data_IF_970925360714
#
_entry.id   IF_970925360714
#
_cell.length_a   1.000
_cell.length_b   1.000
_cell.length_c   1.000
_cell.angle_alpha   90.00
_cell.angle_beta   90.00
_cell.angle_gamma   90.00
#
_symmetry.space_group_name_H-M   'P 1'
#
loop_
_entity.id
_entity.type
_entity.pdbx_description
1 polymer ?
#
# COMPACT_ATOMS: atom_id res chain seq x y z
N UNK A 1 -14.09 35.69 24.82
CA UNK A 1 -14.13 35.44 23.61
C UNK A 1 -13.31 35.83 22.88
N UNK A 2 -13.16 34.89 22.42
CA UNK A 2 -11.80 35.27 21.20
C UNK A 2 -12.14 36.06 20.01
N UNK A 3 -11.35 36.80 19.63
CA UNK A 3 -11.70 37.44 18.79
C UNK A 3 -11.50 36.92 17.17
N UNK A 4 -10.80 36.41 17.38
CA UNK A 4 -10.48 35.22 15.87
C UNK A 4 -11.33 34.28 15.75
N UNK A 5 -12.01 33.66 14.41
CA UNK A 5 -12.68 32.75 13.67
C UNK A 5 -11.38 31.99 14.02
N UNK A 6 -12.53 30.26 14.53
CA UNK A 6 -11.30 28.92 14.65
C UNK A 6 -11.07 28.81 13.15
N UNK A 7 -10.29 28.13 13.17
CA UNK A 7 -9.95 27.26 11.16
C UNK A 7 -10.83 26.38 11.20
N UNK A 8 -11.78 26.16 12.11
CA UNK A 8 -13.07 25.50 11.33
C UNK A 8 -13.99 26.04 11.33
N UNK A 9 -14.28 26.75 12.00
CA UNK A 9 -15.04 28.59 11.40
C UNK A 9 -15.26 28.82 9.84
N UNK A 10 -13.77 29.03 9.56
CA UNK A 10 -13.16 29.32 8.31
C UNK A 10 -13.30 28.60 7.09
N UNK A 11 -13.32 27.09 7.50
CA UNK A 11 -14.02 26.10 6.59
C UNK A 11 -15.09 25.72 6.24
N UNK A 12 -16.15 26.09 7.09
CA UNK A 12 -17.55 26.13 7.15
C UNK A 12 -17.72 27.06 6.01
N UNK A 13 -17.57 28.39 6.45
CA UNK A 13 -17.84 29.82 5.58
C UNK A 13 -18.04 29.46 4.01
N UNK A 14 -16.27 28.72 4.07
CA UNK A 14 -15.89 28.60 2.73
C UNK A 14 -17.04 27.33 2.19
N UNK A 15 -17.37 26.37 2.42
CA UNK A 15 -18.33 25.35 2.09
C UNK A 15 -19.81 25.97 2.14
N UNK A 16 -20.21 26.96 2.80
CA UNK A 16 -21.45 28.06 2.58
C UNK A 16 -21.62 28.56 1.43
N UNK A 17 -20.04 29.63 1.40
CA UNK A 17 -19.50 30.31 -0.08
C UNK A 17 -19.82 30.00 -1.19
N UNK A 18 -19.05 28.40 -1.19
CA UNK A 18 -19.27 27.88 -2.19
C UNK A 18 -20.67 27.13 -2.78
N UNK A 19 -21.39 26.52 -1.65
CA UNK A 19 -22.74 26.06 -1.85
C UNK A 19 -23.39 27.63 -2.18
N UNK A 20 -23.63 28.17 -1.81
CA UNK A 20 -24.29 29.64 -2.15
C UNK A 20 -24.32 30.16 -3.59
N UNK A 21 -22.49 30.18 -4.27
CA UNK A 21 -22.52 30.56 -5.48
C UNK A 21 -23.17 29.20 -6.85
N UNK A 22 -23.02 28.04 -6.24
CA UNK A 22 -23.57 27.09 -6.76
C UNK A 22 -24.66 27.06 -7.06
N UNK A 23 -25.63 27.26 -5.77
CA UNK A 23 -26.85 27.72 -6.76
C UNK A 23 -27.53 28.88 -7.11
N UNK A 24 -26.57 29.86 -7.19
CA UNK A 24 -27.18 31.27 -7.51
C UNK A 24 -26.90 30.80 -9.26
N UNK A 25 -26.29 29.62 -9.62
CA UNK A 25 -26.11 29.13 -11.09
C UNK A 25 -26.90 28.55 -11.62
N UNK A 26 -28.04 28.10 -11.01
CA UNK A 26 -28.86 27.13 -11.44
C UNK A 26 -30.16 27.45 -12.24
N UNK A 27 -29.83 28.31 -13.24
CA UNK A 27 -31.18 29.09 -14.29
C UNK A 27 -31.36 28.00 -15.33
N UNK A 28 -31.93 26.77 -15.06
CA UNK A 28 -31.87 26.09 -16.27
C UNK A 28 -32.32 26.30 -17.64
N UNK A 29 -31.81 25.64 -18.55
CA UNK A 29 -32.34 25.76 -20.06
C UNK A 29 -32.79 23.88 -20.38
N UNK A 30 -34.31 24.09 -21.03
CA UNK A 30 -34.72 22.77 -21.38
C UNK A 30 -33.85 21.83 -21.80
N UNK A 31 -34.41 20.47 -21.92
CA UNK A 31 -34.11 19.59 -23.36
C UNK A 31 -34.49 19.76 -24.51
N UNK A 32 -33.64 19.95 -25.91
CA UNK A 32 -34.85 20.01 -27.26
C UNK A 32 -33.59 19.11 -27.92
N UNK A 33 -33.81 18.31 -28.87
CA UNK A 33 -33.18 16.97 -29.48
C UNK A 33 -32.44 17.57 -30.67
N UNK A 34 -30.94 16.29 -31.27
CA UNK A 34 -30.85 16.39 -32.24
C UNK A 34 -30.88 16.54 -33.54
N UNK A 35 -29.69 17.24 -33.85
CA UNK A 35 -29.11 17.21 -35.34
C UNK A 35 -27.61 17.26 -35.08
N UNK A 36 -27.39 15.80 -35.93
CA UNK A 36 -26.01 15.49 -35.85
C UNK A 36 -24.63 16.55 -37.06
N UNK A 37 -24.05 17.12 -36.18
CA UNK A 37 -23.31 18.25 -36.99
C UNK A 37 -21.79 17.68 -36.68
N UNK A 38 -20.81 17.26 -37.49
CA UNK A 38 -19.63 16.87 -37.56
C UNK A 38 -18.62 17.64 -35.94
N UNK A 39 -18.08 17.06 -35.38
CA UNK A 39 -17.36 17.18 -34.59
C UNK A 39 -16.02 17.56 -34.90
N UNK A 40 -15.77 18.58 -34.56
CA UNK A 40 -13.94 19.29 -34.95
C UNK A 40 -13.07 18.45 -34.14
N UNK A 41 -12.13 17.27 -34.56
CA UNK A 41 -11.05 16.99 -33.80
C UNK A 41 -10.29 18.47 -33.12
N UNK A 42 -10.75 18.81 -31.43
CA UNK A 42 -9.72 19.96 -31.07
C UNK A 42 -9.68 18.89 -29.76
N UNK A 43 -8.36 18.89 -29.27
CA UNK A 43 -7.99 18.04 -28.26
C UNK A 43 -8.51 18.52 -26.79
N UNK A 44 -9.20 17.74 -25.88
CA UNK A 44 -9.79 18.24 -24.49
C UNK A 44 -8.84 19.22 -24.02
N UNK A 45 -7.20 18.64 -23.94
CA UNK A 45 -6.39 19.40 -22.99
C UNK A 45 -6.46 21.17 -23.36
N UNK A 46 -6.00 21.52 -24.34
CA UNK A 46 -5.45 22.71 -24.64
C UNK A 46 -6.17 23.99 -24.00
N UNK A 47 -7.44 23.60 -24.32
CA UNK A 47 -8.73 24.41 -23.94
C UNK A 47 -9.22 24.65 -22.03
N UNK A 48 -8.51 23.83 -21.22
CA UNK A 48 -9.14 23.24 -19.64
C UNK A 48 -8.01 24.54 -19.08
N UNK A 49 -6.79 24.93 -19.21
CA UNK A 49 -5.52 25.58 -18.74
C UNK A 49 -4.76 26.24 -19.72
N UNK A 50 -5.93 27.51 -20.56
CA UNK A 50 -4.98 28.67 -21.22
C UNK A 50 -3.95 29.20 -20.57
N UNK A 51 -3.93 29.25 -19.37
CA UNK A 51 -2.55 30.44 -18.41
C UNK A 51 -1.61 29.45 -17.74
N UNK A 52 -1.99 28.15 -18.00
CA UNK A 52 -0.74 27.38 -17.86
C UNK A 52 0.74 27.46 -18.00
N UNK A 53 0.56 27.41 -19.44
CA UNK A 53 1.73 27.98 -20.46
C UNK A 53 2.35 29.19 -19.68
N UNK A 54 1.63 30.27 -19.65
CA UNK A 54 1.93 31.52 -19.60
C UNK A 54 2.74 31.47 -17.71
N UNK A 55 1.95 31.24 -16.64
CA UNK A 55 2.43 30.69 -15.68
C UNK A 55 4.02 29.87 -15.14
N UNK A 56 3.77 28.53 -15.99
CA UNK A 56 5.22 27.90 -16.18
C UNK A 56 6.38 28.88 -17.01
N UNK A 57 6.35 29.74 -17.79
CA UNK A 57 7.27 30.08 -18.67
C UNK A 57 7.91 29.16 -19.92
N UNK A 58 6.61 27.83 -20.14
CA UNK A 58 6.95 27.19 -20.95
C UNK A 58 5.98 27.82 -22.46
N UNK A 59 6.57 28.25 -23.09
CA UNK A 59 5.78 28.46 -24.71
C UNK A 59 5.88 27.12 -25.30
N UNK A 60 4.76 25.72 -25.26
CA UNK A 60 4.38 24.66 -25.78
C UNK A 60 3.90 25.14 -27.64
N UNK A 61 4.93 25.03 -28.26
CA UNK A 61 4.71 25.18 -29.56
C UNK A 61 4.27 23.55 -29.98
N UNK A 62 2.84 24.49 -31.37
CA UNK A 62 2.16 23.02 -31.52
C UNK A 62 3.49 21.99 -32.03
N UNK A 63 4.10 22.82 -33.08
CA UNK A 63 4.83 21.62 -33.82
C UNK A 63 5.88 21.14 -32.58
N UNK A 64 6.29 21.65 -31.41
CA UNK A 64 6.93 20.72 -30.93
C UNK A 64 6.34 19.49 -29.89
N UNK A 65 5.25 19.87 -29.95
CA UNK A 65 4.09 19.12 -28.95
C UNK A 65 3.67 17.96 -30.35
N UNK A 66 3.34 18.11 -31.59
CA UNK A 66 3.37 17.02 -32.72
C UNK A 66 4.90 16.78 -32.56
N UNK A 67 6.13 17.34 -32.79
CA UNK A 67 7.15 16.34 -33.04
C UNK A 67 7.47 15.36 -32.23
N UNK A 68 6.85 15.84 -30.72
CA UNK A 68 7.55 14.83 -29.54
C UNK A 68 6.27 13.68 -29.26
N UNK A 69 4.47 13.81 -30.10
CA UNK A 69 4.13 13.15 -30.02
C UNK A 69 4.50 12.23 -30.98
N UNK A 70 4.98 12.18 -32.22
CA UNK A 70 5.14 11.90 -33.09
C UNK A 70 6.32 10.63 -32.80
N UNK A 71 7.24 10.79 -31.78
CA UNK A 71 8.03 9.89 -31.38
C UNK A 71 7.31 8.58 -30.30
N UNK A 72 6.12 8.78 -30.00
CA UNK A 72 5.55 7.63 -29.62
C UNK A 72 4.35 7.05 -30.10
N UNK A 73 4.71 7.07 -31.81
CA UNK A 73 4.04 5.97 -32.61
C UNK A 73 3.88 5.01 -32.28
N UNK A 74 3.52 3.82 -31.70
CA UNK A 74 3.86 2.58 -31.53
C UNK A 74 3.68 2.09 -32.34
N UNK A 75 4.17 1.17 -33.38
CA UNK A 75 3.49 0.61 -34.05
C UNK A 75 2.94 -0.45 -33.95
N UNK A 76 1.79 -0.40 -34.44
CA UNK A 76 0.61 -1.69 -34.37
C UNK A 76 1.44 -3.30 -34.25
N UNK A 77 2.00 -3.87 -33.47
CA UNK A 77 2.47 -4.77 -34.03
C UNK A 77 1.35 -5.84 -33.40
N UNK A 78 0.98 -6.86 -34.09
CA UNK A 78 0.28 -8.25 -34.05
C UNK A 78 0.97 -9.09 -32.91
N UNK A 79 0.22 -9.46 -32.10
CA UNK A 79 0.35 -10.13 -31.06
C UNK A 79 0.91 -11.76 -31.41
N UNK A 80 2.88 -11.34 -31.38
CA UNK A 80 3.79 -12.48 -31.18
C UNK A 80 3.47 -12.70 -29.87
N UNK A 81 3.29 -14.48 -29.75
CA UNK A 81 3.59 -15.06 -28.63
C UNK A 81 4.82 -14.39 -28.15
N UNK A 82 5.35 -14.70 -27.42
CA UNK A 82 7.02 -13.80 -26.42
C UNK A 82 7.23 -15.79 -26.73
N UNK A 83 7.83 -15.57 -27.89
CA UNK A 83 8.99 -16.80 -27.70
C UNK A 83 9.87 -16.73 -26.89
N UNK A 84 10.81 -17.68 -25.97
CA UNK A 84 11.49 -17.60 -24.54
C UNK A 84 12.56 -16.54 -24.98
N UNK A 85 12.92 -15.46 -24.62
CA UNK A 85 13.50 -14.18 -24.86
C UNK A 85 14.57 -14.81 -23.14
N UNK A 86 15.85 -15.42 -23.84
CA UNK A 86 16.81 -15.43 -22.35
C UNK A 86 16.90 -13.76 -21.47
N UNK A 87 15.61 -13.89 -20.55
CA UNK A 87 15.85 -12.82 -19.51
C UNK A 87 17.05 -13.37 -19.21
N UNK A 88 18.59 -11.94 -19.40
CA UNK A 88 19.59 -12.11 -18.62
C UNK A 88 18.96 -11.48 -17.55
N UNK A 89 18.24 -12.25 -16.67
CA UNK A 89 18.10 -11.49 -15.68
C UNK A 89 19.17 -10.87 -14.55
N UNK A 90 19.68 -10.09 -14.65
CA UNK A 90 20.46 -9.33 -13.83
C UNK A 90 20.63 -10.06 -12.30
N UNK A 91 21.53 -10.76 -11.38
CA UNK A 91 21.73 -11.53 -10.28
C UNK A 91 20.57 -10.03 -9.95
N UNK A 92 18.96 -10.33 -9.23
CA UNK A 92 18.50 -9.29 -8.24
C UNK A 92 19.55 -9.85 -6.72
N UNK A 93 20.15 -8.68 -6.61
CA UNK A 93 20.84 -8.69 -5.03
C UNK A 93 19.58 -9.01 -4.47
N UNK A 94 19.34 -9.90 -3.34
CA UNK A 94 18.80 -9.96 -2.57
C UNK A 94 17.93 -8.77 -1.71
N UNK A 95 18.47 -7.35 -2.07
CA UNK A 95 17.97 -6.54 -1.59
C UNK A 95 17.01 -5.76 -2.38
N UNK A 96 16.56 -6.04 -3.62
CA UNK A 96 15.87 -5.37 -4.61
C UNK A 96 14.83 -6.02 -4.69
N UNK A 97 14.33 -7.65 -4.50
CA UNK A 97 13.28 -8.15 -4.49
C UNK A 97 12.67 -7.65 -2.79
N UNK A 98 13.63 -7.63 -1.57
CA UNK A 98 13.13 -7.23 -0.09
C UNK A 98 12.64 -5.86 -0.48
N UNK A 99 13.08 -4.89 -1.21
CA UNK A 99 13.08 -3.32 -1.36
C UNK A 99 11.28 -3.19 -2.03
N UNK A 100 11.31 -4.26 -2.88
CA UNK A 100 9.95 -4.35 -3.49
C UNK A 100 8.96 -4.72 -2.96
N UNK A 101 9.06 -5.86 -2.15
CA UNK A 101 8.20 -6.42 -1.49
C UNK A 101 7.74 -5.80 0.10
N UNK A 102 8.59 -4.90 0.44
CA UNK A 102 8.53 -3.46 2.02
C UNK A 102 7.79 -2.69 1.02
N UNK A 103 7.89 -1.89 -0.52
CA UNK A 103 7.15 -1.32 -0.50
C UNK A 103 5.13 -1.67 -0.33
N UNK A 104 4.77 -0.28 0.19
CA UNK A 104 3.24 -0.27 0.74
C UNK A 104 2.60 0.11 -0.79
N UNK A 105 1.79 -0.91 -1.89
CA UNK A 105 0.93 -0.84 -2.33
C UNK A 105 -0.05 0.50 -2.32
N UNK A 106 -0.34 1.93 -2.90
CA UNK A 106 -1.37 2.24 -2.39
C UNK A 106 -2.55 1.54 -3.35
N UNK A 107 -3.89 1.89 -2.75
CA UNK A 107 -4.63 1.58 -3.39
C UNK A 107 -5.63 -0.21 -2.80
N UNK A 108 -6.39 -0.63 -3.92
CA UNK A 108 -7.13 -1.80 -3.63
C UNK A 108 -6.41 -3.04 -4.52
N UNK A 109 -6.44 -3.87 -4.26
CA UNK A 109 -5.81 -5.63 -4.95
C UNK A 109 -6.97 -6.75 -4.61
N UNK A 110 -7.40 -6.95 -5.92
CA UNK A 110 -7.93 -8.24 -5.79
C UNK A 110 -6.96 -9.53 -6.17
N UNK A 111 -7.17 -10.74 -4.64
CA UNK A 111 -6.36 -12.05 -4.75
C UNK A 111 -7.21 -13.00 -5.05
N UNK A 112 -6.88 -13.64 -5.76
CA UNK A 112 -8.01 -15.05 -6.08
C UNK A 112 -6.83 -16.38 -5.22
N UNK A 113 -7.95 -17.15 -4.33
CA UNK A 113 -6.75 -18.17 -3.75
C UNK A 113 -7.96 -19.14 -3.80
N UNK A 114 -7.10 -20.80 -3.71
CA UNK A 114 -7.27 -21.75 -3.55
C UNK A 114 -7.38 -22.37 -2.21
N UNK A 115 -7.80 -22.94 -1.77
CA UNK A 115 -7.48 -23.99 -0.08
C UNK A 115 -6.37 -25.00 -0.31
N UNK A 116 -5.90 -25.55 0.29
CA UNK A 116 -4.80 -26.61 0.11
C UNK A 116 -5.71 -27.73 0.47
N UNK A 117 -4.72 -28.68 0.53
CA UNK A 117 -5.36 -30.50 0.65
C UNK A 117 -5.73 -30.30 2.02
N UNK A 118 -5.44 -29.74 3.09
CA UNK A 118 -6.25 -29.60 4.43
C UNK A 118 -7.62 -28.69 4.52
N UNK A 119 -7.93 -28.06 3.63
CA UNK A 119 -9.25 -27.51 3.32
C UNK A 119 -9.11 -25.87 3.50
N UNK A 120 -7.13 -25.40 4.21
CA UNK A 120 -7.05 -24.08 4.61
C UNK A 120 -6.34 -23.51 3.57
N UNK A 121 -6.48 -22.17 3.86
CA UNK A 121 -5.77 -20.67 3.14
C UNK A 121 -4.70 -20.35 3.71
N UNK A 122 -4.29 -20.43 5.07
CA UNK A 122 -3.16 -20.59 5.98
C UNK A 122 -3.39 -18.91 6.37
N UNK A 123 -4.41 -18.48 6.70
CA UNK A 123 -4.59 -17.13 7.24
C UNK A 123 -5.39 -17.20 8.49
N UNK A 124 -5.26 -16.16 9.30
CA UNK A 124 -6.06 -15.70 10.61
C UNK A 124 -6.25 -14.28 10.64
N UNK A 125 -7.70 -13.76 10.42
CA UNK A 125 -7.96 -12.79 10.53
C UNK A 125 -8.79 -12.00 12.02
N UNK A 126 -8.48 -10.28 12.32
CA UNK A 126 -8.78 -10.09 13.47
C UNK A 126 -9.70 -8.46 12.72
N UNK A 127 -10.74 -8.62 14.18
CA UNK A 127 -11.87 -7.24 13.71
C UNK A 127 -10.88 -6.80 14.62
N UNK A 128 -10.98 -5.12 13.85
CA UNK A 128 -10.55 -3.83 14.67
C UNK A 128 -11.63 -2.56 14.14
N UNK A 129 -11.90 -2.19 15.10
CA UNK A 129 -13.08 -1.18 14.91
C UNK A 129 -14.35 -2.04 14.08
N UNK A 130 -14.40 -1.10 13.03
CA UNK A 130 -15.49 -1.77 11.73
C UNK A 130 -14.28 -2.68 10.43
N UNK A 131 -13.10 -2.47 10.94
CA UNK A 131 -12.17 -3.59 9.74
C UNK A 131 -12.01 -4.22 10.14
N UNK A 132 -11.50 -5.17 9.51
CA UNK A 132 -11.12 -6.75 9.10
C UNK A 132 -9.49 -6.94 8.78
N UNK A 133 -8.66 -7.25 9.50
CA UNK A 133 -7.20 -7.54 9.44
C UNK A 133 -6.41 -8.99 9.21
N UNK A 134 -5.66 -8.78 8.23
CA UNK A 134 -4.83 -10.18 8.48
C UNK A 134 -4.05 -10.18 9.77
N UNK A 135 -3.81 -10.81 10.64
CA UNK A 135 -3.42 -10.61 11.91
C UNK A 135 -1.99 -12.28 11.90
N UNK A 136 -2.74 -13.47 11.08
CA UNK A 136 -1.19 -14.22 10.35
C UNK A 136 -1.45 -14.24 8.97
N UNK A 137 -0.43 -14.81 8.50
CA UNK A 137 0.04 -15.35 7.17
C UNK A 137 0.75 -16.77 7.48
N UNK A 138 0.04 -18.18 7.44
CA UNK A 138 0.79 -19.32 7.32
C UNK A 138 2.22 -19.14 6.44
N UNK A 139 3.54 -19.56 6.54
CA UNK A 139 4.44 -20.32 5.58
C UNK A 139 3.96 -21.15 4.47
N UNK A 140 4.42 -21.00 3.75
CA UNK A 140 3.90 -21.73 2.39
C UNK A 140 2.63 -22.20 2.43
N UNK A 141 1.92 -21.28 2.62
CA UNK A 141 0.29 -21.63 2.76
C UNK A 141 -0.63 -20.48 0.99
N UNK A 142 -1.53 -20.99 0.51
CA UNK A 142 -2.01 -20.13 -1.02
C UNK A 142 -2.20 -18.70 -0.30
N UNK A 143 -2.48 -18.23 0.88
CA UNK A 143 -1.98 -16.91 1.35
C UNK A 143 -0.83 -16.14 1.27
N UNK A 144 0.15 -16.81 1.57
CA UNK A 144 1.21 -16.41 1.33
C UNK A 144 2.05 -16.07 0.35
N UNK A 145 1.52 -17.06 -0.91
CA UNK A 145 2.09 -17.02 -1.85
C UNK A 145 1.08 -16.62 -3.12
N UNK A 146 -0.21 -15.96 -2.66
CA UNK A 146 -0.87 -15.29 -3.06
C UNK A 146 -0.66 -13.29 -2.82
N UNK A 147 0.66 -13.44 -1.45
CA UNK A 147 1.16 -12.29 -1.33
C UNK A 147 0.00 -11.29 -0.47
N UNK A 148 -0.56 -12.04 0.82
CA UNK A 148 -1.21 -11.50 1.72
C UNK A 148 0.09 -11.18 3.24
N UNK A 149 -0.50 -10.40 3.39
CA UNK A 149 0.93 -10.07 4.62
C UNK A 149 -0.38 -9.66 5.95
N UNK A 150 0.63 -9.70 6.92
CA UNK A 150 -0.03 -9.31 8.40
C UNK A 150 0.21 -7.55 8.03
N UNK A 151 -1.09 -7.07 8.65
CA UNK A 151 -1.43 -5.79 8.43
C UNK A 151 -2.94 -5.62 7.21
N UNK A 152 -2.34 -6.10 6.05
CA UNK A 152 -3.18 -6.03 5.27
C UNK A 152 -5.37 -5.91 5.84
N UNK A 153 -5.41 -4.79 5.23
CA UNK A 153 -7.29 -4.58 5.78
C UNK A 153 -7.60 -5.38 4.84
N UNK A 154 -8.70 -6.83 5.11
CA UNK A 154 -9.74 -7.26 4.13
C UNK A 154 -11.42 -6.67 4.06
N UNK A 155 -11.33 -5.96 2.96
CA UNK A 155 -12.22 -5.49 2.40
C UNK A 155 -14.00 -6.26 2.30
N UNK A 156 -13.44 -7.21 1.08
CA UNK A 156 -14.26 -8.27 0.58
C UNK A 156 -14.03 -9.41 0.31
N UNK A 157 -14.85 -10.90 0.59
CA UNK A 157 -14.53 -11.74 0.74
C UNK A 157 -15.54 -12.35 -0.20
N UNK A 158 -15.31 -13.41 -1.25
CA UNK A 158 -16.54 -13.48 -2.71
C UNK A 158 -17.38 -12.16 -2.78
N UNK A 159 -17.02 -11.46 -2.78
CA UNK A 159 -18.19 -10.10 -3.08
C UNK A 159 -18.91 -9.70 -1.71
N UNK A 160 -18.73 -10.13 -0.92
CA UNK A 160 -19.41 -9.82 0.61
C UNK A 160 -18.62 -8.28 1.22
N UNK A 161 -18.95 -7.55 1.35
CA UNK A 161 -18.64 -6.67 1.99
C UNK A 161 -18.42 -6.90 3.76
N UNK A 162 -16.90 -6.92 4.04
CA UNK A 162 -16.25 -7.48 5.38
C UNK A 162 -16.54 -5.95 6.42
N UNK A 163 -17.03 -4.73 6.10
CA UNK A 163 -17.14 -3.90 7.11
C UNK A 163 -17.80 -4.41 8.76
N UNK A 164 -17.93 -4.13 9.60
CA UNK A 164 -18.50 -4.41 10.51
C UNK A 164 -18.49 -6.08 10.93
N UNK A 165 -17.48 -6.91 10.47
CA UNK A 165 -17.76 -8.13 10.43
C UNK A 165 -16.67 -8.77 11.72
N UNK A 166 -17.05 -9.53 12.58
CA UNK A 166 -16.25 -10.47 13.51
C UNK A 166 -15.59 -10.88 13.19
N UNK A 167 -14.47 -11.20 13.70
CA UNK A 167 -13.66 -12.32 13.66
C UNK A 167 -13.80 -13.47 13.05
N UNK A 168 -14.76 -14.00 13.69
CA UNK A 168 -15.24 -15.30 14.03
C UNK A 168 -16.34 -15.54 12.53
N UNK A 169 -17.05 -14.48 12.54
CA UNK A 169 -17.70 -14.34 11.22
C UNK A 169 -17.01 -14.29 9.44
N UNK A 170 -15.93 -13.88 9.85
CA UNK A 170 -14.81 -13.82 8.76
C UNK A 170 -14.38 -15.24 8.55
N UNK A 171 -14.21 -15.71 9.94
CA UNK A 171 -13.75 -17.34 9.58
C UNK A 171 -13.85 -18.46 8.87
N UNK A 172 -15.46 -18.24 9.53
CA UNK A 172 -16.36 -18.95 9.08
C UNK A 172 -16.88 -19.17 7.77
N UNK A 173 -16.76 -17.81 7.30
CA UNK A 173 -16.55 -17.12 5.81
C UNK A 173 -16.37 -17.88 4.88
N UNK A 174 -14.92 -17.85 5.52
CA UNK A 174 -13.55 -18.08 4.56
C UNK A 174 -13.42 -20.18 4.53
N UNK A 175 -14.09 -20.52 6.10
CA UNK A 175 -14.29 -21.84 5.93
C UNK A 175 -15.34 -22.80 5.17
N UNK A 176 -16.92 -21.72 5.05
CA UNK A 176 -17.77 -22.09 4.17
C UNK A 176 -17.50 -22.01 2.59
N UNK A 177 -16.29 -21.38 2.13
CA UNK A 177 -16.08 -20.69 0.80
C UNK A 177 -15.57 -22.04 -0.30
N UNK A 178 -15.70 -21.57 -1.25
CA UNK A 178 -15.54 -22.97 -2.28
C UNK A 178 -14.17 -23.25 -1.74
N UNK A 179 -13.44 -24.55 -2.33
CA UNK A 179 -12.04 -24.91 -1.93
C UNK A 179 -11.15 -24.51 -3.53
N UNK A 180 -12.01 -24.42 -4.00
CA UNK A 180 -10.94 -23.82 -5.60
C UNK A 180 -10.71 -22.57 -5.62
N UNK A 181 -11.67 -21.45 -5.42
CA UNK A 181 -11.60 -19.76 -5.60
C UNK A 181 -12.29 -19.49 -4.46
N UNK A 182 -11.51 -18.41 -3.62
CA UNK A 182 -11.57 -17.62 -2.97
C UNK A 182 -11.44 -16.44 -3.55
N UNK A 183 -12.14 -15.32 -3.86
CA UNK A 183 -11.92 -14.13 -4.11
C UNK A 183 -11.50 -13.08 -2.72
N UNK A 184 -10.57 -12.37 -2.19
CA UNK A 184 -10.63 -11.38 -1.37
C UNK A 184 -10.14 -10.33 -2.15
N UNK A 185 -10.94 -9.30 -1.90
CA UNK A 185 -10.38 -7.74 -2.06
C UNK A 185 -9.57 -6.81 -0.62
N UNK A 186 -8.57 -6.91 -0.48
CA UNK A 186 -7.66 -6.26 0.35
C UNK A 186 -6.81 -4.90 -0.19
N UNK A 187 -6.88 -4.25 0.93
CA UNK A 187 -6.32 -2.73 1.30
C UNK A 187 -4.42 -2.86 1.41
N UNK A 188 -3.75 -2.25 0.76
CA UNK A 188 -2.19 -2.97 1.38
C UNK A 188 -2.03 -2.59 2.68
N UNK A 189 -2.02 -3.09 4.08
CA UNK A 189 -1.29 -2.71 5.08
C UNK A 189 -0.98 -1.12 5.81
N UNK A 190 -3.09 -0.85 5.54
CA UNK A 190 -3.38 0.63 5.94
C UNK A 190 -2.68 1.41 7.39
N UNK A 191 -1.84 0.65 7.90
CA UNK A 191 -1.78 1.18 9.37
C UNK A 191 0.00 1.49 9.30
N UNK A 192 0.69 0.42 8.53
CA UNK A 192 2.19 0.41 7.97
C UNK A 192 3.03 1.66 7.52
N UNK A 193 3.77 2.33 7.55
CA UNK A 193 5.20 2.94 6.57
C UNK A 193 6.31 1.72 6.74
N UNK A 194 6.62 2.36 5.37
CA UNK A 194 8.62 1.94 5.15
C UNK A 194 9.19 3.55 5.36
N UNK A 195 10.10 3.06 6.09
CA UNK A 195 11.39 3.99 5.96
C UNK A 195 12.69 3.39 5.90
N UNK A 196 13.22 3.82 4.74
CA UNK A 196 14.59 3.46 4.48
C UNK A 196 15.86 4.41 4.77
N UNK A 197 16.63 3.40 5.14
CA UNK A 197 17.91 3.85 6.07
C UNK A 197 19.11 3.45 5.57
N UNK A 198 20.00 4.29 5.52
CA UNK A 198 21.50 3.89 5.16
C UNK A 198 22.14 3.59 6.62
N UNK A 199 23.33 2.22 6.57
CA UNK A 199 24.02 2.35 8.07
C UNK A 199 25.36 3.64 7.56
N UNK A 200 25.70 3.64 8.98
CA UNK A 200 26.98 4.87 9.01
C UNK A 200 28.47 3.23 8.48
N UNK A 201 29.79 4.21 8.84
CA UNK A 201 30.49 3.26 8.89
C UNK A 201 30.60 2.43 9.92
N UNK A 202 30.10 2.51 10.70
CA UNK A 202 30.25 1.54 12.12
C UNK A 202 29.03 0.05 11.67
N UNK A 203 28.14 0.29 11.11
CA UNK A 203 27.54 -1.03 10.32
C UNK A 203 25.91 -0.86 11.16
N UNK A 204 25.73 0.37 11.66
CA UNK A 204 24.23 0.96 12.13
C UNK A 204 23.41 2.37 11.37
N UNK A 205 21.95 1.85 11.61
CA UNK A 205 21.35 3.02 11.58
C UNK A 205 21.12 4.05 12.51
N UNK A 206 21.20 3.84 13.55
CA UNK A 206 20.79 4.79 14.47
C UNK A 206 19.47 4.63 15.61
N UNK A 207 18.96 3.53 15.80
CA UNK A 207 17.99 3.26 16.61
C UNK A 207 18.24 2.04 17.80
N UNK A 208 17.24 2.15 19.01
CA UNK A 208 17.42 1.45 19.67
C UNK A 208 16.12 0.61 19.44
N UNK A 209 15.78 -0.98 19.89
CA UNK A 209 14.05 -1.63 19.79
C UNK A 209 14.58 -3.00 20.81
N UNK A 210 13.18 -2.71 21.58
CA UNK A 210 13.38 -4.05 22.19
C UNK A 210 11.99 -4.15 22.54
N UNK A 211 12.05 -5.27 22.35
CA UNK A 211 10.55 -6.55 21.96
C UNK A 211 10.41 -6.41 20.84
N UNK A 212 11.25 -5.90 19.91
CA UNK A 212 10.91 -5.55 18.55
C UNK A 212 10.21 -4.46 18.27
N UNK A 213 10.02 -3.62 19.20
CA UNK A 213 9.55 -1.65 19.61
C UNK A 213 10.57 -1.03 19.91
N UNK A 214 10.60 0.12 18.49
CA UNK A 214 11.90 1.47 19.10
C UNK A 214 11.18 2.11 20.05
N UNK A 215 12.45 1.69 20.68
CA UNK A 215 12.56 2.65 21.77
C UNK A 215 13.32 4.19 21.91
N UNK A 216 14.11 3.79 21.10
CA UNK A 216 15.27 5.12 20.90
C UNK A 216 15.67 5.53 19.59
N UNK A 217 15.94 6.68 19.57
CA UNK A 217 16.36 7.13 18.01
C UNK A 217 17.94 7.83 18.02
N UNK A 218 18.94 7.82 17.85
CA UNK A 218 20.47 8.57 18.01
C UNK A 218 19.69 9.59 17.20
N UNK A 219 20.60 10.94 17.71
CA UNK A 219 20.49 12.20 17.47
C UNK A 219 21.21 12.02 15.88
N UNK A 220 21.08 12.89 15.13
CA UNK A 220 21.43 12.79 13.63
C UNK A 220 22.26 12.03 13.38
N UNK A 221 21.52 10.70 13.63
CA UNK A 221 21.42 9.15 12.77
C UNK A 221 20.56 8.98 11.36
N UNK A 222 21.07 8.27 10.37
CA UNK A 222 20.01 7.94 9.41
C UNK A 222 18.90 7.70 9.30
N UNK A 223 18.62 6.97 10.80
CA UNK A 223 17.02 6.78 10.99
C UNK A 223 16.43 8.31 11.59
N UNK A 224 17.05 9.27 12.50
CA UNK A 224 16.46 10.34 13.22
C UNK A 224 16.11 11.31 11.31
N UNK A 225 17.00 11.01 10.64
CA UNK A 225 16.96 11.62 9.20
C UNK A 225 15.95 11.47 8.37
N UNK A 226 15.17 10.24 8.20
CA UNK A 226 14.39 9.90 7.45
C UNK A 226 12.81 9.41 8.01
N UNK A 227 13.05 10.48 9.53
CA UNK A 227 11.91 10.38 10.50
C UNK A 227 10.97 8.66 11.04
N UNK A 228 11.79 8.55 11.19
CA UNK A 228 11.86 7.09 12.13
C UNK A 228 11.07 7.26 13.64
N UNK A 229 10.18 6.56 14.25
CA UNK A 229 9.00 7.48 15.20
C UNK A 229 9.80 5.88 16.33
N UNK A 230 10.07 6.63 17.71
CA UNK A 230 9.55 6.06 19.03
C UNK A 230 8.03 5.05 19.20
N UNK A 231 7.98 4.49 19.83
CA UNK A 231 6.32 3.45 19.85
C UNK A 231 6.06 3.30 18.47
N UNK A 232 6.65 2.56 17.83
CA UNK A 232 6.28 1.69 16.77
C UNK A 232 6.92 0.29 16.71
N UNK A 233 6.23 -0.71 16.52
CA UNK A 233 7.16 -1.73 16.43
C UNK A 233 7.36 -2.01 14.76
N UNK A 234 8.63 -2.69 14.41
CA UNK A 234 9.25 -3.48 13.24
C UNK A 234 8.18 -4.40 13.20
N UNK A 235 7.37 -4.53 11.72
CA UNK A 235 6.80 -5.37 11.33
C UNK A 235 7.89 -6.30 10.46
N UNK A 236 8.75 -5.80 9.67
CA UNK A 236 9.26 -6.19 8.54
C UNK A 236 11.18 -5.45 8.38
N UNK A 237 12.06 -5.89 7.98
CA UNK A 237 12.77 -5.58 7.53
C UNK A 237 13.31 -6.21 6.49
N UNK A 238 13.59 -5.24 5.25
CA UNK A 238 13.82 -5.83 3.49
C UNK A 238 12.63 -6.47 3.15
N UNK A 239 11.34 -5.99 3.17
CA UNK A 239 10.70 -7.03 2.92
C UNK A 239 10.25 -8.66 3.93
N UNK A 240 11.67 -8.69 5.21
CA UNK A 240 10.97 -10.10 6.05
C UNK A 240 10.19 -9.66 6.85
N UNK A 241 9.01 -10.32 7.15
CA UNK A 241 8.43 -10.41 8.17
C UNK A 241 9.11 -10.68 9.54
N UNK A 242 9.60 -9.85 10.93
CA UNK A 242 10.12 -10.32 12.06
C UNK A 242 9.07 -10.39 13.15
N UNK A 243 8.02 -10.08 13.00
CA UNK A 243 6.81 -10.58 13.66
C UNK A 243 6.68 -11.60 14.84
N UNK A 244 6.82 -11.58 15.95
CA UNK A 244 7.52 -12.79 17.11
C UNK A 244 8.82 -13.21 16.91
N UNK A 245 9.74 -12.41 15.83
CA UNK A 245 11.03 -13.11 16.15
C UNK A 245 11.76 -12.57 17.73
N UNK A 246 13.07 -13.50 18.01
CA UNK A 246 13.77 -12.13 19.54
C UNK A 246 14.60 -11.43 18.62
N UNK A 247 14.60 -10.35 20.28
CA UNK A 247 15.63 -9.27 19.38
C UNK A 247 16.77 -9.49 18.89
N UNK A 248 17.39 -10.47 19.12
CA UNK A 248 18.47 -11.31 18.99
C UNK A 248 18.67 -11.63 16.98
N UNK A 249 17.80 -12.46 17.24
CA UNK A 249 17.38 -12.53 15.66
C UNK A 249 17.06 -11.56 14.56
N UNK A 250 16.32 -10.27 14.99
CA UNK A 250 16.02 -9.08 14.52
C UNK A 250 17.24 -8.34 14.29
N UNK A 251 18.11 -8.28 15.71
CA UNK A 251 19.09 -7.95 15.00
C UNK A 251 20.35 -8.58 14.26
N UNK A 252 20.61 -9.54 14.31
CA UNK A 252 21.28 -10.80 13.22
C UNK A 252 20.45 -10.33 11.69
N UNK A 253 19.43 -9.88 11.06
CA UNK A 253 18.91 -9.69 10.69
C UNK A 253 19.27 -8.13 9.98
N UNK A 254 19.28 -7.76 10.82
CA UNK A 254 20.01 -6.14 10.49
C UNK A 254 21.45 -6.21 10.35
N UNK A 255 22.02 -6.82 10.99
CA UNK A 255 23.52 -7.09 10.80
C UNK A 255 23.74 -7.37 9.38
N UNK A 256 23.11 -8.56 8.99
CA UNK A 256 23.51 -9.40 7.51
C UNK A 256 22.64 -8.54 6.54
N UNK A 257 21.71 -7.74 6.75
CA UNK A 257 21.33 -6.82 5.72
C UNK A 257 21.97 -5.86 4.88
N UNK A 258 22.19 -5.38 3.72
CA UNK A 258 23.25 -4.36 2.89
C UNK A 258 22.95 -2.90 4.03
N UNK A 259 23.68 -2.74 3.02
CA UNK A 259 24.40 -0.88 3.74
C UNK A 259 22.77 -0.05 3.55
N UNK A 260 21.73 -0.24 2.58
CA UNK A 260 20.70 -0.01 2.59
C UNK A 260 19.53 -0.91 3.40
N UNK A 261 18.82 -0.17 4.25
CA UNK A 261 17.98 -1.79 5.16
C UNK A 261 16.05 -0.56 5.12
N UNK A 262 15.06 -1.18 4.49
CA UNK A 262 14.47 -0.59 4.60
C UNK A 262 13.33 -1.58 5.53
N UNK A 263 12.48 -0.55 6.44
CA UNK A 263 11.67 -1.11 7.57
C UNK A 263 10.68 -0.62 7.55
N UNK A 264 9.38 -1.96 8.16
CA UNK A 264 8.38 -1.34 7.80
C UNK A 264 7.55 -1.37 9.05
N UNK A 265 7.39 -0.42 9.63
CA UNK A 265 7.07 -0.37 11.41
C UNK A 265 5.28 -0.01 11.27
N UNK A 266 4.24 0.31 12.59
CA UNK A 266 3.44 0.14 13.04
C UNK A 266 3.47 0.64 14.15
N UNK A 267 2.44 1.78 14.14
CA UNK A 267 2.08 1.94 15.89
C UNK A 267 1.89 1.20 17.43
N UNK A 268 2.97 0.94 18.03
CA UNK A 268 2.71 0.31 18.76
C UNK A 268 1.00 -0.29 19.23
N UNK A 269 0.53 0.50 19.89
CA UNK A 269 -1.16 0.48 20.31
C UNK A 269 -1.89 -0.51 19.02
N UNK A 270 -1.75 -0.25 17.83
CA UNK A 270 -2.38 -0.80 16.80
C UNK A 270 -1.79 -2.37 16.99
N UNK A 271 -0.43 -2.57 16.75
CA UNK A 271 0.23 -4.03 16.75
C UNK A 271 -0.10 -4.56 18.04
N UNK A 272 -0.42 -3.97 19.01
CA UNK A 272 -0.40 -4.55 20.44
C UNK A 272 -1.56 -5.18 20.25
N UNK A 273 -2.63 -4.45 19.58
CA UNK A 273 -4.42 -5.00 19.46
C UNK A 273 -4.58 -5.78 18.83
N UNK A 274 -3.80 -5.64 17.50
CA UNK A 274 -3.73 -6.56 16.41
C UNK A 274 -2.96 -7.77 16.76
N UNK A 275 -2.21 -8.22 17.81
CA UNK A 275 -1.26 -9.27 18.58
C UNK A 275 -2.20 -9.62 19.73
N UNK A 276 -3.26 -9.06 20.40
CA UNK A 276 -4.00 -9.38 21.15
C UNK A 276 -4.47 -10.57 21.40
N UNK A 277 -4.44 -11.73 22.26
CA UNK A 277 -5.24 -13.10 22.25
C UNK A 277 -4.28 -14.03 21.58
N UNK A 278 -3.22 -13.81 20.49
CA UNK A 278 -2.72 -14.41 19.82
C UNK A 278 -1.62 -15.12 20.60
N UNK A 279 -1.13 -16.90 20.72
CA UNK A 279 -0.55 -16.73 21.64
C UNK A 279 0.94 -16.86 20.86
N UNK A 280 2.09 -16.75 21.22
CA UNK A 280 3.42 -16.29 20.76
C UNK A 280 4.23 -17.66 20.59
N UNK A 281 3.74 -18.48 20.60
CA UNK A 281 4.23 -19.79 20.33
C UNK A 281 3.45 -20.03 19.14
N UNK A 282 2.29 -19.65 18.70
CA UNK A 282 1.72 -19.82 17.26
C UNK A 282 2.60 -18.59 16.40
N UNK A 283 2.57 -17.59 16.80
CA UNK A 283 3.35 -16.65 15.71
C UNK A 283 4.53 -16.97 15.31
N UNK A 284 5.47 -17.57 16.38
CA UNK A 284 6.84 -18.18 16.13
C UNK A 284 6.67 -19.33 15.20
N UNK A 285 6.20 -20.29 15.81
CA UNK A 285 5.76 -21.49 14.58
C UNK A 285 5.08 -21.19 13.55
N UNK A 286 4.31 -20.48 13.23
CA UNK A 286 3.09 -20.28 11.95
C UNK A 286 3.09 -19.42 10.99
N UNK A 287 3.84 -18.12 11.31
CA UNK A 287 4.05 -16.73 10.42
C UNK A 287 5.06 -17.38 9.89
N UNK A 288 4.59 -16.53 8.55
CA UNK A 288 5.49 -16.74 7.47
C UNK A 288 6.77 -15.77 7.69
N UNK A 289 7.98 -15.74 7.99
CA UNK A 289 9.10 -15.00 8.35
C UNK A 289 9.81 -15.22 6.87
N UNK A 290 9.51 -15.83 5.54
CA UNK A 290 10.52 -15.87 4.67
C UNK A 290 9.95 -14.65 3.88
N UNK A 291 11.36 -14.54 2.83
CA UNK A 291 11.14 -13.36 1.75
C UNK A 291 10.55 -14.58 0.47
N UNK A 292 9.30 -14.24 0.15
CA UNK A 292 9.10 -15.20 -1.13
C UNK A 292 9.68 -14.92 -2.09
N UNK A 293 10.80 -16.05 -2.63
CA UNK A 293 11.51 -16.23 -3.59
C UNK A 293 10.23 -16.01 -5.42
N UNK A 294 10.23 -15.10 -6.16
CA UNK A 294 9.73 -14.83 -7.10
C UNK A 294 10.44 -15.56 -8.37
#
# INVERSE_FOLDING_TARGET
MSLYPSLEDLKVDKVIQAQASYAADSGTPAILPETVASVPSDGLYPRLYPELSDYMGLSLNEEEIQRNMAAVAVPQQTVARPSSINYMVAPVTGTDLGLRRAEIKQGIRELILCKDQDGKIGIRLKSIDNGVFVQLVQANSPASLAGLRFGDQVLQINGENCAGWSSDKSHKVLKQASDQKISIIVRDRPFERTITMHKDSTGHVGFIFKNGKITSIVKDSSAARNGLLTEHNICEINGQNIIGLKDTQIADILATAGNTITITIMPSYIHDHMMKRMASSIVKSLMDHGVPEV
#
